data_IF_345174930823
#
_entry.id   IF_345174930823
#
_cell.length_a   1.000
_cell.length_b   1.000
_cell.length_c   1.000
_cell.angle_alpha   90.00
_cell.angle_beta   90.00
_cell.angle_gamma   90.00
#
_symmetry.space_group_name_H-M   'P 1'
#
loop_
_entity.id
_entity.type
_entity.pdbx_description
1 polymer ?
#
# COMPACT_ATOMS: atom_id res chain seq x y z
N UNK A 1 -30.99 31.11 -8.02
CA UNK A 1 -29.88 31.18 -8.88
C UNK A 1 -28.90 30.45 -7.62
N UNK A 2 -28.22 29.36 -8.17
CA UNK A 2 -27.33 28.55 -7.41
C UNK A 2 -26.06 29.90 -7.13
N UNK A 3 -25.91 30.38 -7.77
CA UNK A 3 -24.58 31.43 -7.74
C UNK A 3 -24.89 32.98 -6.69
N UNK A 4 -26.07 33.35 -5.86
CA UNK A 4 -26.31 34.14 -5.01
C UNK A 4 -25.35 33.49 -4.07
N UNK A 5 -24.63 34.94 -3.00
CA UNK A 5 -23.89 34.74 -2.04
C UNK A 5 -24.54 34.21 -1.09
N UNK A 6 -25.73 33.91 -0.63
CA UNK A 6 -26.85 33.42 0.25
C UNK A 6 -26.45 31.89 0.28
N UNK A 7 -26.54 31.21 -1.11
CA UNK A 7 -26.04 29.65 -1.58
C UNK A 7 -24.32 29.53 -1.60
N UNK A 8 -23.48 30.30 -1.88
CA UNK A 8 -22.10 30.31 -1.67
C UNK A 8 -21.72 30.87 -0.05
N UNK A 9 -22.17 31.14 0.72
CA UNK A 9 -21.97 31.58 2.08
C UNK A 9 -23.06 30.47 3.23
N UNK A 10 -23.89 29.94 2.69
CA UNK A 10 -25.02 29.67 3.72
C UNK A 10 -24.97 28.19 3.35
N UNK A 11 -24.13 27.60 1.91
CA UNK A 11 -23.91 26.13 1.42
C UNK A 11 -22.64 25.93 1.45
N UNK A 12 -21.70 26.63 2.05
CA UNK A 12 -20.28 26.42 2.04
C UNK A 12 -19.80 25.32 1.32
N UNK A 13 -19.73 24.89 -0.18
CA UNK A 13 -19.44 24.14 -1.04
C UNK A 13 -17.56 24.21 -1.28
N UNK A 14 -17.46 23.56 -0.19
CA UNK A 14 -16.22 23.25 -0.45
C UNK A 14 -15.57 22.27 -1.11
N UNK A 15 -14.77 23.40 -1.88
CA UNK A 15 -13.73 21.99 -3.06
C UNK A 15 -12.90 21.80 -2.58
N UNK A 16 -12.27 20.45 -3.23
CA UNK A 16 -11.12 19.67 -2.97
C UNK A 16 -10.51 19.71 -4.61
N UNK A 17 -9.23 20.29 -4.84
CA UNK A 17 -8.74 20.26 -6.43
C UNK A 17 -7.40 19.55 -6.00
N UNK A 18 -7.33 18.31 -7.24
CA UNK A 18 -6.36 17.60 -7.02
C UNK A 18 -6.33 17.87 -8.51
N UNK A 19 -4.47 17.59 -8.99
CA UNK A 19 -3.40 17.10 -10.35
C UNK A 19 -2.97 15.95 -10.10
N UNK A 20 -3.29 15.49 -10.97
CA UNK A 20 -2.37 13.83 -11.28
C UNK A 20 -1.94 13.88 -12.65
N UNK A 21 -0.93 13.99 -12.77
CA UNK A 21 -0.32 14.57 -14.29
C UNK A 21 -0.93 15.60 -14.79
N UNK A 22 -1.80 15.55 -16.00
CA UNK A 22 -2.17 16.58 -16.64
C UNK A 22 -3.93 16.60 -16.63
N UNK A 23 -4.35 15.87 -15.68
CA UNK A 23 -5.91 15.72 -15.38
C UNK A 23 -6.31 16.45 -14.02
N UNK A 24 -7.25 17.67 -13.93
CA UNK A 24 -7.53 18.03 -12.51
C UNK A 24 -8.32 17.69 -12.50
N UNK A 25 -9.18 17.00 -11.01
CA UNK A 25 -10.03 16.59 -10.02
C UNK A 25 -10.63 17.09 -9.27
N UNK A 26 -11.57 17.48 -9.30
CA UNK A 26 -12.55 18.68 -8.48
C UNK A 26 -13.72 18.00 -7.85
N UNK A 27 -13.86 17.51 -6.39
CA UNK A 27 -14.75 17.03 -5.44
C UNK A 27 -15.00 18.07 -4.40
N UNK A 28 -16.62 17.71 -4.18
CA UNK A 28 -17.40 18.62 -3.24
C UNK A 28 -17.16 17.52 -2.30
N UNK A 29 -16.55 18.21 -0.67
CA UNK A 29 -16.53 17.59 0.29
C UNK A 29 -17.73 17.45 1.14
N UNK A 30 -18.20 16.59 1.70
CA UNK A 30 -17.16 15.47 2.62
C UNK A 30 -16.60 14.13 2.02
N UNK A 31 -17.17 14.34 0.11
CA UNK A 31 -16.83 13.02 -0.48
C UNK A 31 -15.84 12.71 -0.55
N UNK A 32 -15.30 11.34 0.42
CA UNK A 32 -13.99 10.37 0.87
C UNK A 32 -13.53 9.69 -0.66
N UNK A 33 -12.57 10.75 -1.06
CA UNK A 33 -11.17 10.20 -2.25
C UNK A 33 -11.25 9.01 -2.07
N UNK A 34 -11.70 7.90 -2.34
CA UNK A 34 -11.55 6.40 -2.46
C UNK A 34 -9.90 6.48 -3.58
N UNK A 35 -8.88 6.25 -3.12
CA UNK A 35 -7.68 6.43 -3.99
C UNK A 35 -7.84 4.83 -4.57
N UNK A 36 -8.17 4.89 -5.34
CA UNK A 36 -7.95 3.55 -6.20
C UNK A 36 -7.13 3.94 -7.35
N UNK A 37 -6.51 5.16 -7.41
CA UNK A 37 -5.52 5.54 -8.07
C UNK A 37 -4.22 5.69 -8.28
N UNK A 38 -3.58 5.11 -9.19
CA UNK A 38 -2.18 4.19 -9.52
C UNK A 38 -0.92 5.52 -8.91
N UNK A 39 -1.45 6.80 -8.36
CA UNK A 39 -0.60 7.66 -8.14
C UNK A 39 -1.29 8.83 -7.36
N UNK A 40 -0.12 8.83 -6.08
CA UNK A 40 0.01 10.33 -5.65
C UNK A 40 -0.77 11.82 -6.43
N UNK A 41 -1.49 12.67 -5.66
CA UNK A 41 -1.65 14.09 -6.84
C UNK A 41 -0.60 14.72 -6.46
N UNK A 42 0.45 15.07 -7.78
CA UNK A 42 1.32 16.54 -7.97
C UNK A 42 0.81 17.34 -7.00
N UNK A 43 -0.76 17.70 -7.22
CA UNK A 43 -0.82 18.87 -6.44
C UNK A 43 -2.21 18.75 -5.86
N UNK A 44 -2.50 19.64 -4.69
CA UNK A 44 -3.31 19.22 -3.44
C UNK A 44 -4.06 20.87 -3.01
N UNK A 45 -4.98 21.42 -3.69
CA UNK A 45 -5.63 22.32 -2.61
C UNK A 45 -6.69 22.02 -2.22
N UNK A 46 -7.56 22.84 -1.48
CA UNK A 46 -8.70 22.72 -0.38
C UNK A 46 -9.14 24.46 0.20
N UNK A 47 -10.55 24.49 -0.27
CA UNK A 47 -10.86 25.74 0.29
C UNK A 47 -12.05 25.57 1.62
N UNK A 48 -11.71 24.25 2.35
CA UNK A 48 -12.24 24.12 3.73
C UNK A 48 -11.03 24.39 4.73
N UNK A 49 -11.59 25.08 5.82
CA UNK A 49 -10.52 25.49 6.37
C UNK A 49 -9.65 24.28 7.21
N UNK A 50 -10.38 23.43 7.71
CA UNK A 50 -9.81 22.36 8.17
C UNK A 50 -9.65 21.19 7.50
N UNK A 51 -9.81 21.27 6.13
CA UNK A 51 -9.28 19.69 5.46
C UNK A 51 -7.77 20.17 5.07
N UNK A 52 -7.48 19.39 5.43
CA UNK A 52 -5.54 19.13 5.54
C UNK A 52 -4.80 18.03 5.01
N UNK A 53 -3.73 18.22 4.10
CA UNK A 53 -3.50 17.38 3.29
C UNK A 53 -3.00 16.35 4.09
N UNK A 54 -2.46 16.36 5.12
CA UNK A 54 -2.01 15.17 5.52
C UNK A 54 -3.13 14.14 6.15
N UNK A 55 -4.63 14.65 6.45
CA UNK A 55 -5.65 13.94 6.70
C UNK A 55 -6.06 13.05 5.39
N UNK A 56 -6.08 13.86 4.19
CA UNK A 56 -6.38 13.64 2.79
C UNK A 56 -5.36 12.08 2.55
N UNK A 57 -3.95 12.25 3.20
CA UNK A 57 -2.98 11.28 2.71
C UNK A 57 -3.40 9.92 4.02
N UNK A 58 -3.88 9.87 5.02
CA UNK A 58 -4.00 9.35 6.21
C UNK A 58 -5.62 9.05 5.66
N UNK A 59 -6.03 9.04 4.45
CA UNK A 59 -7.61 8.50 4.20
C UNK A 59 -7.08 7.41 3.45
N UNK A 60 -5.58 7.72 2.76
CA UNK A 60 -5.39 5.81 2.22
C UNK A 60 -4.95 5.23 2.67
N UNK A 61 -5.38 4.11 2.65
CA UNK A 61 -5.44 2.90 3.63
C UNK A 61 -4.70 1.90 2.30
N UNK A 62 -4.96 1.66 1.00
CA UNK A 62 -4.72 0.79 0.22
C UNK A 62 -4.08 1.53 -0.85
N UNK A 63 -2.81 0.57 -1.53
CA UNK A 63 -2.13 0.79 -2.46
C UNK A 63 -2.10 -0.51 -3.76
N UNK A 64 -3.05 -0.41 -4.29
CA UNK A 64 -2.90 -1.15 -5.86
C UNK A 64 -1.87 -0.85 -6.65
N UNK A 65 -0.61 -0.82 -6.57
CA UNK A 65 0.08 -0.35 -7.76
C UNK A 65 1.29 -0.76 -7.49
N UNK A 66 2.31 -2.10 -8.55
CA UNK A 66 3.16 -2.33 -8.58
C UNK A 66 4.40 -1.75 -8.20
N UNK A 67 4.22 -0.24 -9.61
CA UNK A 67 4.80 0.86 -9.65
C UNK A 67 4.59 1.95 -8.89
N UNK A 68 4.20 1.97 -7.76
CA UNK A 68 3.80 3.21 -7.04
C UNK A 68 5.43 3.99 -6.13
N UNK A 69 6.03 3.18 -6.09
CA UNK A 69 7.11 3.66 -5.47
C UNK A 69 8.41 3.94 -6.19
N UNK A 70 8.23 3.58 -7.60
CA UNK A 70 9.04 4.09 -9.00
C UNK A 70 8.78 5.43 -8.67
N UNK A 71 7.79 6.46 -8.92
CA UNK A 71 7.79 7.77 -8.72
C UNK A 71 8.13 8.54 -8.20
N UNK A 72 8.67 9.85 -8.45
CA UNK A 72 9.60 10.76 -7.42
C UNK A 72 7.83 10.96 -6.74
N UNK A 73 8.56 10.51 -5.43
CA UNK A 73 7.17 11.02 -4.18
C UNK A 73 7.68 12.38 -3.47
N UNK A 74 6.93 13.16 -3.17
CA UNK A 74 7.48 14.34 -2.01
C UNK A 74 8.25 13.98 -0.70
N UNK A 75 8.85 14.00 -0.36
CA UNK A 75 9.49 13.66 1.00
C UNK A 75 9.07 13.88 2.08
N UNK A 76 8.09 15.53 2.25
CA UNK A 76 6.82 15.45 3.18
C UNK A 76 5.83 14.40 3.38
N UNK A 77 5.26 13.38 2.67
CA UNK A 77 4.22 12.82 2.49
C UNK A 77 4.07 11.28 3.52
N UNK A 78 3.39 11.58 4.05
CA UNK A 78 3.41 10.20 5.06
C UNK A 78 1.81 9.14 4.76
N UNK A 79 2.11 7.81 4.63
CA UNK A 79 0.66 7.13 4.61
C UNK A 79 1.21 6.28 5.97
N UNK A 80 -0.09 6.74 6.73
CA UNK A 80 0.54 6.05 8.05
C UNK A 80 -0.11 4.80 8.14
N UNK A 81 -1.44 5.37 7.57
CA UNK A 81 -2.78 4.21 7.91
C UNK A 81 -2.89 2.90 6.33
N UNK A 82 -1.50 2.54 6.16
CA UNK A 82 -1.92 1.94 5.36
C UNK A 82 -2.07 -0.27 5.76
N UNK A 83 -3.04 -0.41 5.32
CA UNK A 83 -3.48 -1.69 5.49
C UNK A 83 -3.87 -2.73 4.87
N UNK A 84 -3.85 -2.39 3.13
CA UNK A 84 -3.43 -3.17 2.15
C UNK A 84 -2.33 -2.75 1.29
N UNK A 85 -1.29 -3.28 0.78
CA UNK A 85 -0.26 -3.10 0.31
C UNK A 85 -0.30 -4.64 -1.20
N UNK A 86 -0.19 -3.63 -2.05
CA UNK A 86 0.04 -4.59 -3.46
C UNK A 86 1.22 -3.73 -4.43
N UNK A 87 2.34 -4.45 -4.26
CA UNK A 87 3.52 -3.68 -4.74
C UNK A 87 4.55 -4.37 -5.85
N UNK A 88 5.29 -3.85 -6.31
CA UNK A 88 6.80 -4.88 -7.01
C UNK A 88 7.61 -4.26 -5.76
N UNK A 89 8.46 -5.57 -5.33
CA UNK A 89 9.22 -5.73 -4.17
C UNK A 89 10.36 -4.72 -4.18
N UNK A 90 10.42 -3.62 -3.79
CA UNK A 90 11.24 -2.72 -3.48
C UNK A 90 11.31 -1.66 -2.16
N UNK A 91 11.57 -2.35 -1.22
CA UNK A 91 11.94 -2.09 0.37
C UNK A 91 13.16 -0.99 0.02
N UNK A 92 13.00 0.30 -0.39
CA UNK A 92 14.13 1.19 0.18
C UNK A 92 14.32 2.18 1.09
N UNK A 93 15.07 3.01 0.73
CA UNK A 93 14.85 4.38 1.73
C UNK A 93 13.52 4.94 1.35
N UNK A 94 13.04 5.12 0.51
CA UNK A 94 12.00 5.81 -0.15
C UNK A 94 10.72 5.01 0.26
N UNK A 95 10.67 4.01 0.38
CA UNK A 95 9.27 3.24 0.26
C UNK A 95 9.25 3.72 2.55
N UNK A 96 10.34 2.94 2.93
CA UNK A 96 10.07 3.60 4.92
C UNK A 96 9.79 5.08 4.78
N UNK A 97 10.61 5.70 4.26
CA UNK A 97 10.06 7.74 4.02
C UNK A 97 8.28 7.72 4.06
N UNK A 98 8.11 6.73 3.26
CA UNK A 98 6.57 7.08 2.61
C UNK A 98 5.16 6.41 3.45
N UNK A 99 6.41 5.66 3.72
CA UNK A 99 4.94 4.05 4.43
C UNK A 99 6.30 3.82 6.03
N UNK A 100 6.09 4.95 6.43
CA UNK A 100 6.64 4.85 8.21
C UNK A 100 6.44 4.03 9.37
N UNK A 101 5.00 3.53 8.91
CA UNK A 101 4.43 2.24 10.24
C UNK A 101 4.40 1.27 9.39
N UNK A 102 3.89 0.37 9.89
CA UNK A 102 3.19 -0.70 9.26
C UNK A 102 2.45 -1.69 10.08
N UNK A 103 2.31 -0.88 11.53
CA UNK A 103 1.48 -1.35 12.19
C UNK A 103 -0.12 -2.09 12.24
N UNK A 104 -0.92 -1.36 11.06
CA UNK A 104 -2.05 -1.52 10.46
C UNK A 104 -2.02 -2.19 9.09
N UNK A 105 -1.19 -2.74 8.98
CA UNK A 105 -0.90 -3.32 7.76
C UNK A 105 -1.65 -4.83 7.96
N UNK A 106 -2.27 -5.22 6.96
CA UNK A 106 -3.29 -6.62 7.20
C UNK A 106 -3.76 -7.13 5.83
N UNK A 107 -2.95 -6.76 4.83
CA UNK A 107 -2.31 -7.47 3.33
C UNK A 107 -1.59 -6.97 3.16
N UNK A 108 -0.60 -7.97 2.41
CA UNK A 108 0.48 -7.53 1.48
C UNK A 108 0.45 -8.52 0.37
N UNK A 109 0.60 -7.74 -1.10
CA UNK A 109 0.72 -8.61 -2.06
C UNK A 109 1.91 -7.95 -2.60
N UNK A 110 3.11 -9.47 -3.25
CA UNK A 110 4.39 -8.48 -3.96
C UNK A 110 4.37 -9.30 -4.82
N UNK A 111 4.35 -8.72 -5.92
CA UNK A 111 5.40 -9.25 -7.25
C UNK A 111 6.62 -8.93 -7.28
N UNK A 112 7.83 -9.44 -8.24
CA UNK A 112 8.45 -9.21 -9.34
C UNK A 112 9.65 -9.15 -7.38
N UNK A 113 10.97 -10.32 -7.33
CA UNK A 113 11.74 -10.11 -6.25
C UNK A 113 13.29 -9.85 -6.90
N UNK A 114 13.80 -9.54 -6.42
CA UNK A 114 15.95 -9.28 -6.79
C UNK A 114 16.24 -10.45 -5.94
N UNK A 115 17.49 -10.64 -5.56
CA UNK A 115 18.74 -11.53 -5.09
C UNK A 115 18.42 -11.28 -3.25
N UNK A 116 17.84 -10.34 -2.90
CA UNK A 116 18.18 -9.79 -1.60
C UNK A 116 16.67 -9.67 -0.91
N UNK A 117 15.71 -10.52 -1.31
CA UNK A 117 14.05 -10.84 -1.40
C UNK A 117 13.93 -10.96 0.15
N UNK A 118 14.90 -11.89 0.77
CA UNK A 118 14.37 -12.68 1.57
C UNK A 118 14.38 -11.92 2.82
N UNK A 119 15.83 -11.27 3.08
CA UNK A 119 16.53 -10.47 4.14
C UNK A 119 15.17 -9.33 4.28
N UNK A 120 14.83 -8.50 3.16
CA UNK A 120 13.67 -6.94 3.10
C UNK A 120 12.52 -8.03 3.40
N UNK A 121 12.04 -8.93 2.85
CA UNK A 121 10.63 -9.58 3.31
C UNK A 121 10.57 -9.73 4.69
N UNK A 122 11.39 -10.56 5.49
CA UNK A 122 11.71 -10.62 7.00
C UNK A 122 11.33 -9.39 7.41
N UNK A 123 12.14 -8.52 7.35
CA UNK A 123 12.25 -7.07 8.13
C UNK A 123 11.08 -6.27 8.14
N UNK A 124 10.77 -6.24 6.78
CA UNK A 124 8.91 -6.03 6.60
C UNK A 124 8.25 -7.02 7.56
N UNK A 125 7.93 -8.17 7.51
CA UNK A 125 7.13 -9.10 8.44
C UNK A 125 7.55 -8.93 9.88
N UNK A 126 8.62 -8.40 10.29
CA UNK A 126 8.85 -7.98 12.00
C UNK A 126 8.57 -6.79 12.32
N UNK A 127 8.21 -6.30 11.35
CA UNK A 127 7.56 -4.19 11.40
C UNK A 127 5.68 -4.65 11.17
N UNK A 128 5.12 -5.65 10.68
CA UNK A 128 3.83 -6.20 10.56
C UNK A 128 3.03 -7.17 11.17
N UNK A 129 2.92 -6.33 12.21
CA UNK A 129 2.76 -7.34 13.26
C UNK A 129 1.36 -7.86 13.00
N UNK A 130 0.31 -7.29 12.14
CA UNK A 130 -1.47 -7.47 12.20
C UNK A 130 -1.14 -8.55 10.36
N UNK A 131 -0.51 -8.50 10.07
CA UNK A 131 -0.12 -9.20 8.88
C UNK A 131 -0.90 -10.50 8.77
N UNK A 132 -2.36 -10.29 7.92
CA UNK A 132 -3.09 -11.84 8.16
C UNK A 132 -2.94 -12.20 6.57
N UNK A 133 -2.77 -11.56 5.55
CA UNK A 133 -2.39 -12.13 4.08
C UNK A 133 -1.28 -12.29 3.63
N UNK A 134 -0.66 -12.37 3.36
CA UNK A 134 0.76 -12.23 2.39
C UNK A 134 0.53 -13.57 0.85
N UNK A 135 0.83 -12.45 -0.08
CA UNK A 135 0.92 -12.86 -1.46
C UNK A 135 2.65 -13.23 -2.05
N UNK A 136 2.99 -13.76 -2.71
CA UNK A 136 3.81 -13.85 -3.63
C UNK A 136 3.77 -14.07 -4.56
N UNK A 137 3.70 -13.06 -5.60
CA UNK A 137 3.54 -13.32 -7.21
C UNK A 137 4.66 -13.80 -7.86
N UNK A 138 5.38 -14.42 -8.15
CA UNK A 138 6.86 -15.04 -8.56
C UNK A 138 6.59 -15.44 -9.74
N UNK A 139 7.05 -14.91 -10.85
CA UNK A 139 7.58 -15.23 -12.38
C UNK A 139 8.88 -16.02 -12.79
N UNK A 140 9.58 -16.36 -11.82
CA UNK A 140 11.02 -17.08 -12.15
C UNK A 140 10.76 -18.36 -10.58
N UNK A 141 10.98 -19.49 -11.43
CA UNK A 141 11.58 -20.51 -10.45
C UNK A 141 12.91 -20.52 -9.25
N UNK A 142 13.26 -19.11 -8.65
CA UNK A 142 13.84 -19.21 -8.34
C UNK A 142 13.23 -20.07 -6.63
N UNK A 143 14.06 -20.79 -5.32
CA UNK A 143 14.11 -21.31 -4.66
C UNK A 143 13.42 -20.87 -3.59
N UNK A 144 12.47 -20.14 -3.82
CA UNK A 144 11.35 -19.45 -2.41
C UNK A 144 10.94 -20.56 -1.77
N UNK A 145 10.78 -22.24 -2.16
CA UNK A 145 10.75 -23.29 -1.23
C UNK A 145 11.26 -23.51 -0.35
N UNK A 146 12.69 -23.25 0.42
CA UNK A 146 13.71 -23.24 1.09
C UNK A 146 13.36 -22.40 2.35
N UNK A 147 13.02 -21.18 1.96
CA UNK A 147 13.30 -19.47 2.71
C UNK A 147 11.79 -19.18 2.98
N UNK A 148 10.51 -19.66 2.58
CA UNK A 148 9.66 -19.86 3.23
C UNK A 148 9.25 -20.28 4.85
N UNK A 149 9.90 -21.40 4.91
CA UNK A 149 10.37 -22.15 5.94
C UNK A 149 11.16 -21.20 7.37
N UNK A 150 11.73 -19.69 6.89
CA UNK A 150 12.82 -18.92 7.71
C UNK A 150 11.92 -17.95 8.00
N UNK A 151 10.86 -17.43 7.54
CA UNK A 151 9.77 -16.28 8.24
C UNK A 151 9.00 -16.99 9.21
N UNK A 152 9.17 -16.14 9.92
CA UNK A 152 9.34 -16.14 11.68
C UNK A 152 7.69 -15.35 11.72
N UNK A 153 6.72 -14.92 11.20
CA UNK A 153 5.49 -13.54 11.47
C UNK A 153 4.60 -14.69 11.36
N UNK A 154 4.40 -14.56 12.87
CA UNK A 154 3.11 -15.94 13.23
C UNK A 154 1.89 -15.17 12.97
N UNK A 155 1.45 -13.61 12.98
CA UNK A 155 0.35 -13.16 12.36
C UNK A 155 -0.13 -13.57 10.81
N UNK A 156 0.52 -13.72 10.15
CA UNK A 156 0.42 -14.30 9.02
C UNK A 156 -0.55 -16.01 9.16
N UNK A 157 -1.85 -15.77 7.98
CA UNK A 157 -2.84 -16.65 8.49
C UNK A 157 -2.99 -17.46 7.03
N UNK A 158 -3.46 -16.57 6.15
CA UNK A 158 -3.07 -16.61 4.87
C UNK A 158 -1.92 -16.64 3.67
N UNK A 159 -1.41 -17.78 3.14
CA UNK A 159 -0.34 -17.56 2.49
C UNK A 159 -0.95 -18.06 0.41
N UNK A 160 -0.81 -16.93 -0.26
CA UNK A 160 -1.27 -17.65 -1.44
C UNK A 160 0.46 -16.70 -2.37
N UNK A 161 0.94 -18.34 -3.00
CA UNK A 161 1.75 -18.17 -3.77
C UNK A 161 1.80 -18.33 -5.47
N UNK A 162 1.42 -17.20 -6.26
CA UNK A 162 0.76 -17.26 -7.77
C UNK A 162 2.09 -16.44 -8.24
N UNK A 163 1.88 -17.46 -9.61
CA UNK A 163 2.67 -18.13 -10.85
C UNK A 163 3.96 -18.29 -10.76
N UNK A 164 4.18 -19.18 -9.57
CA UNK A 164 5.25 -20.16 -8.65
C UNK A 164 5.10 -21.52 -9.66
N UNK A 165 5.47 -21.32 -10.79
CA UNK A 165 5.96 -22.67 -11.62
C UNK A 165 6.19 -23.55 -10.44
N UNK A 166 5.58 -24.29 -10.26
CA UNK A 166 5.87 -25.01 -8.57
C UNK A 166 4.61 -25.24 -8.25
N UNK A 167 5.12 -27.17 -7.75
CA UNK A 167 4.23 -28.01 -7.19
C UNK A 167 5.23 -28.16 -6.02
N UNK A 168 4.63 -28.02 -4.55
CA UNK A 168 4.94 -28.67 -3.63
C UNK A 168 4.84 -30.12 -3.50
N UNK A 169 5.69 -30.78 -3.03
CA UNK A 169 5.58 -32.25 -2.59
C UNK A 169 4.75 -32.58 -1.06
N UNK A 170 4.83 -33.67 -0.59
CA UNK A 170 4.06 -33.83 0.33
C UNK A 170 4.88 -33.07 1.60
N UNK A 171 6.24 -33.65 1.77
CA UNK A 171 7.51 -33.29 2.88
C UNK A 171 7.36 -31.82 3.03
N UNK A 172 7.23 -30.88 1.71
CA UNK A 172 7.36 -29.86 1.52
C UNK A 172 5.95 -28.76 2.60
N UNK A 173 5.09 -29.78 1.87
CA UNK A 173 3.25 -29.36 2.71
C UNK A 173 3.81 -29.70 4.20
N UNK A 174 3.83 -30.96 4.98
CA UNK A 174 4.21 -31.38 5.99
C UNK A 174 5.50 -30.03 7.03
N UNK A 175 6.24 -29.99 6.27
CA UNK A 175 6.97 -28.46 6.67
C UNK A 175 6.39 -27.43 6.73
N UNK A 176 5.73 -26.73 6.22
CA UNK A 176 5.23 -25.82 5.95
C UNK A 176 3.70 -25.52 7.06
N UNK A 177 3.49 -26.61 7.60
CA UNK A 177 2.58 -26.82 8.27
C UNK A 177 2.77 -26.52 10.06
N UNK A 178 4.30 -26.69 9.82
CA UNK A 178 4.97 -26.22 11.08
C UNK A 178 6.00 -25.53 10.75
N UNK A 179 5.83 -24.20 9.97
CA UNK A 179 6.56 -23.05 9.68
C UNK A 179 6.35 -22.18 11.08
N UNK A 180 6.93 -21.31 10.92
CA UNK A 180 6.87 -20.20 12.54
C UNK A 180 6.13 -19.29 11.59
N UNK A 181 6.13 -19.59 10.38
CA UNK A 181 5.08 -18.34 9.39
C UNK A 181 3.66 -18.59 10.29
#
# INVERSE_FOLDING_TARGET
SFRSSFWIEEHQWFVRCLTVKKTIYLYNLPSSFCICERKLPDLWRSIYPDDNQQEFYNNITTIHNETFFNQLILPEIRLRNINDLHIRFSINDQFWSIVPSLERLSSLNISYHTDHFQSHLQALLDLAPRLRYLCIDQDQSLPLQISLFKYTNKSVRELNLQNCNYLFDEEECMRLCHSPL
#
